data_IF_521291557937
#
_entry.id   IF_521291557937
#
_cell.length_a   1.000
_cell.length_b   1.000
_cell.length_c   1.000
_cell.angle_alpha   90.00
_cell.angle_beta   90.00
_cell.angle_gamma   90.00
#
_symmetry.space_group_name_H-M   'P 1'
#
loop_
_entity.id
_entity.type
_entity.pdbx_description
1 polymer ?
#
# COMPACT_ATOMS: atom_id res chain seq x y z
N UNK A 1 87.07 -21.54 -9.31
CA UNK A 1 85.92 -21.47 -8.42
C UNK A 1 84.70 -21.17 -8.88
N UNK A 2 83.61 -21.82 -8.38
CA UNK A 2 82.05 -21.94 -8.43
C UNK A 2 81.62 -20.61 -7.74
N UNK A 3 80.78 -19.63 -8.59
CA UNK A 3 80.15 -19.13 -8.00
C UNK A 3 78.99 -17.89 -8.93
N UNK A 4 78.15 -17.96 -9.22
CA UNK A 4 76.83 -17.66 -10.18
C UNK A 4 76.16 -15.85 -9.81
N UNK A 5 75.30 -15.90 -10.53
CA UNK A 5 74.50 -14.33 -10.97
C UNK A 5 75.24 -13.75 -11.98
N UNK A 6 73.81 -13.21 -12.55
CA UNK A 6 72.69 -13.55 -13.34
C UNK A 6 72.46 -12.30 -14.06
N UNK A 7 72.09 -12.91 -15.43
CA UNK A 7 71.44 -12.22 -16.24
C UNK A 7 69.91 -11.53 -16.21
N UNK A 8 69.75 -9.98 -16.03
CA UNK A 8 68.66 -9.23 -16.08
C UNK A 8 67.84 -9.43 -17.29
N UNK A 9 66.70 -10.00 -17.19
CA UNK A 9 65.89 -9.78 -18.86
C UNK A 9 65.00 -9.14 -18.71
N UNK A 10 65.04 -8.29 -19.36
CA UNK A 10 63.93 -7.15 -19.78
C UNK A 10 62.42 -7.26 -20.33
N UNK A 11 61.42 -7.13 -19.50
CA UNK A 11 59.93 -7.61 -20.07
C UNK A 11 59.54 -6.20 -20.07
N UNK A 12 59.04 -6.23 -21.55
CA UNK A 12 58.15 -4.71 -21.73
C UNK A 12 56.26 -5.56 -21.54
N UNK A 13 56.30 -4.10 -20.48
CA UNK A 13 54.84 -4.97 -20.96
C UNK A 13 53.88 -4.19 -21.62
N UNK A 14 53.23 -4.59 -22.52
CA UNK A 14 52.29 -3.68 -23.22
C UNK A 14 51.38 -4.24 -22.31
N UNK A 15 50.75 -2.24 -22.42
CA UNK A 15 49.59 -1.63 -21.65
C UNK A 15 48.48 -1.77 -22.65
N UNK A 16 47.82 -2.93 -22.91
CA UNK A 16 46.76 -2.84 -23.42
C UNK A 16 45.33 -1.87 -23.08
N UNK A 17 45.08 -0.58 -23.15
CA UNK A 17 43.89 0.36 -22.63
C UNK A 17 42.70 -0.69 -23.21
N UNK A 18 41.69 -1.36 -22.58
CA UNK A 18 40.91 -1.65 -23.02
C UNK A 18 39.89 0.06 -22.77
N UNK A 19 39.60 -0.05 -23.87
CA UNK A 19 38.14 0.81 -24.51
C UNK A 19 36.89 0.41 -23.09
N UNK A 20 36.50 1.39 -22.49
CA UNK A 20 35.05 1.76 -22.00
C UNK A 20 34.40 0.79 -22.55
N UNK A 21 33.68 -0.40 -21.91
CA UNK A 21 32.30 -1.15 -23.09
C UNK A 21 31.37 -0.24 -22.92
N UNK A 22 30.29 -0.38 -23.88
CA UNK A 22 29.34 0.25 -24.17
C UNK A 22 28.21 0.28 -23.04
N UNK A 23 28.11 1.12 -22.42
CA UNK A 23 26.47 0.74 -21.21
C UNK A 23 25.48 0.52 -22.29
N UNK A 24 25.42 -0.66 -22.09
CA UNK A 24 24.01 -1.46 -22.98
C UNK A 24 23.06 -0.91 -22.31
N UNK A 25 22.52 0.00 -22.67
CA UNK A 25 21.11 0.55 -21.97
C UNK A 25 20.08 -0.39 -22.25
N UNK A 26 19.84 -1.29 -20.69
CA UNK A 26 18.58 -1.99 -20.64
C UNK A 26 17.54 -1.81 -21.61
N UNK A 27 17.41 -2.59 -22.68
CA UNK A 27 15.58 -2.55 -23.05
C UNK A 27 14.60 -2.19 -22.03
N UNK A 28 13.73 -1.15 -22.27
CA UNK A 28 13.04 -1.24 -20.82
C UNK A 28 12.10 -2.72 -21.26
N UNK A 29 12.20 -3.52 -20.09
CA UNK A 29 11.21 -4.61 -20.46
C UNK A 29 10.21 -4.57 -20.69
N UNK A 30 9.70 -5.31 -22.11
CA UNK A 30 8.14 -4.69 -22.05
C UNK A 30 7.00 -5.40 -21.72
N UNK A 31 6.00 -4.93 -21.78
CA UNK A 31 4.72 -5.56 -21.09
C UNK A 31 4.18 -7.01 -21.54
N UNK A 32 3.46 -8.12 -21.04
CA UNK A 32 3.68 -9.25 -21.91
C UNK A 32 3.46 -9.17 -23.58
N UNK A 33 3.79 -10.37 -24.44
CA UNK A 33 3.54 -10.39 -25.41
C UNK A 33 1.99 -10.31 -25.76
N UNK A 34 1.11 -10.95 -24.85
CA UNK A 34 -0.11 -11.55 -25.24
C UNK A 34 -1.13 -10.25 -23.80
N UNK A 35 -2.47 -10.58 -24.32
CA UNK A 35 -2.87 -10.34 -23.01
C UNK A 35 -2.64 -10.76 -21.83
N UNK A 36 -2.70 -10.23 -20.74
CA UNK A 36 -2.87 -11.15 -19.93
C UNK A 36 -3.99 -11.58 -19.20
N UNK A 37 -4.31 -13.29 -18.22
CA UNK A 37 -5.65 -13.28 -17.75
C UNK A 37 -5.19 -13.72 -16.66
N UNK A 38 -5.29 -12.95 -14.97
CA UNK A 38 -4.90 -13.37 -13.76
C UNK A 38 -6.29 -14.37 -13.69
N UNK A 39 -5.22 -15.51 -12.63
CA UNK A 39 -6.05 -16.82 -12.41
C UNK A 39 -4.44 -17.17 -11.26
N UNK A 40 -5.70 -17.53 -9.76
CA UNK A 40 -4.97 -17.93 -8.66
C UNK A 40 -4.15 -16.67 -8.25
N UNK A 41 -2.90 -17.00 -8.01
CA UNK A 41 -2.37 -15.63 -7.14
C UNK A 41 -1.15 -15.02 -7.67
N UNK A 42 -1.76 -14.09 -8.51
CA UNK A 42 -0.81 -12.90 -8.94
C UNK A 42 0.49 -12.76 -8.55
N UNK A 43 0.47 -12.46 -7.30
CA UNK A 43 2.11 -12.06 -6.69
C UNK A 43 2.97 -13.39 -6.29
N UNK A 44 2.45 -14.68 -6.80
CA UNK A 44 3.32 -16.02 -6.87
C UNK A 44 4.26 -15.95 -7.93
N UNK A 45 4.04 -15.31 -8.81
CA UNK A 45 4.72 -15.20 -10.46
C UNK A 45 5.14 -13.58 -10.64
N UNK A 46 4.49 -12.77 -9.90
CA UNK A 46 5.07 -11.06 -10.34
C UNK A 46 5.32 -10.54 -9.33
N UNK A 47 6.48 -9.75 -9.12
CA UNK A 47 6.72 -8.35 -7.74
C UNK A 47 6.07 -7.07 -8.05
N UNK A 48 5.71 -6.61 -7.22
CA UNK A 48 4.98 -5.04 -7.28
C UNK A 48 6.01 -4.56 -8.40
N UNK A 49 5.61 -4.02 -9.11
CA UNK A 49 6.52 -2.55 -10.27
C UNK A 49 6.90 -1.39 -9.10
N UNK A 50 8.33 -0.96 -8.97
CA UNK A 50 8.36 -0.25 -8.24
C UNK A 50 8.25 1.47 -9.15
N UNK A 51 6.54 1.77 -8.82
CA UNK A 51 6.50 3.00 -9.64
C UNK A 51 7.22 4.40 -9.74
N UNK A 52 7.18 4.69 -10.77
CA UNK A 52 8.13 6.05 -10.96
C UNK A 52 8.01 7.35 -10.25
N UNK A 53 6.40 7.22 -9.49
CA UNK A 53 6.07 8.17 -8.46
C UNK A 53 7.03 8.24 -7.56
N UNK A 54 6.89 7.50 -6.90
CA UNK A 54 7.40 6.77 -4.92
C UNK A 54 8.65 6.86 -5.24
N UNK A 55 9.40 6.36 -6.63
CA UNK A 55 11.09 6.17 -6.74
C UNK A 55 11.63 7.20 -7.02
N UNK A 56 10.67 8.54 -7.42
CA UNK A 56 11.23 9.74 -7.61
C UNK A 56 11.42 10.88 -6.68
N UNK A 57 10.52 10.58 -5.31
CA UNK A 57 10.05 11.76 -4.16
C UNK A 57 11.36 10.64 -3.29
N UNK A 58 11.40 9.44 -3.37
CA UNK A 58 12.54 8.97 -2.50
C UNK A 58 14.07 8.99 -3.22
N UNK A 59 14.07 9.25 -4.64
CA UNK A 59 15.91 9.85 -5.11
C UNK A 59 16.04 10.99 -4.63
N UNK A 60 14.82 12.07 -4.78
CA UNK A 60 14.40 13.28 -4.10
C UNK A 60 15.05 13.43 -2.94
N UNK A 61 14.36 13.05 -2.00
CA UNK A 61 14.84 12.87 -0.13
C UNK A 61 16.17 12.71 -0.39
N UNK A 62 16.74 11.59 -1.18
CA UNK A 62 18.47 11.01 -0.75
C UNK A 62 19.24 12.36 -1.41
N UNK A 63 19.03 12.75 -2.57
CA UNK A 63 19.83 14.07 -2.60
C UNK A 63 19.90 15.18 -1.74
N UNK A 64 18.79 15.19 -1.08
CA UNK A 64 19.01 16.08 0.45
C UNK A 64 19.40 15.44 1.32
N UNK A 65 19.78 14.51 1.86
CA UNK A 65 20.51 13.58 3.18
C UNK A 65 22.15 14.15 3.36
N UNK A 66 22.36 14.27 4.48
CA UNK A 66 23.43 14.51 4.53
C UNK A 66 24.43 13.59 4.86
N UNK A 67 23.62 12.10 5.99
CA UNK A 67 24.29 11.02 6.25
C UNK A 67 24.23 10.12 5.04
N UNK A 68 25.32 9.91 4.58
CA UNK A 68 26.11 9.07 3.44
C UNK A 68 25.53 7.49 3.72
N UNK A 69 25.61 7.20 4.63
CA UNK A 69 25.04 5.45 5.08
C UNK A 69 23.81 5.87 5.13
N UNK A 70 22.92 6.60 5.59
CA UNK A 70 21.37 6.48 5.81
C UNK A 70 20.70 6.67 4.44
N UNK A 71 21.70 7.54 3.50
CA UNK A 71 21.26 7.82 1.90
C UNK A 71 21.58 6.32 1.08
N UNK A 72 22.34 6.19 1.72
CA UNK A 72 22.90 4.67 0.74
C UNK A 72 21.74 3.56 0.82
N UNK A 73 21.17 3.40 1.84
CA UNK A 73 19.81 2.73 2.57
C UNK A 73 18.87 3.32 1.80
N UNK A 74 18.48 4.32 2.09
CA UNK A 74 17.57 4.97 1.52
C UNK A 74 17.17 5.13 0.06
N UNK A 75 17.96 4.87 -0.84
CA UNK A 75 18.09 4.76 -2.38
C UNK A 75 17.18 3.58 -2.48
N UNK A 76 17.77 2.19 -1.88
CA UNK A 76 17.29 1.18 -2.08
C UNK A 76 15.88 1.30 -2.35
N UNK A 77 15.00 1.79 -1.66
CA UNK A 77 13.81 1.98 -1.39
C UNK A 77 12.83 2.66 -2.07
N UNK A 78 13.60 3.05 -3.30
CA UNK A 78 12.89 3.95 -4.70
C UNK A 78 12.98 2.39 -5.72
N UNK A 79 13.74 1.00 -4.85
CA UNK A 79 13.59 -0.33 -6.29
C UNK A 79 12.34 -1.17 -5.73
N UNK A 80 11.59 -0.67 -4.23
CA UNK A 80 10.73 -1.35 -3.61
C UNK A 80 8.95 -1.15 -4.23
N UNK A 81 8.22 -2.03 -4.66
CA UNK A 81 7.27 -2.16 -5.46
C UNK A 81 6.33 -1.51 -4.59
N UNK A 82 5.76 -0.14 -4.62
CA UNK A 82 4.87 0.19 -3.59
C UNK A 82 3.42 0.12 -4.30
N UNK A 83 1.78 0.64 -3.92
CA UNK A 83 1.47 0.72 -4.32
C UNK A 83 0.64 2.12 -4.81
N UNK A 84 0.36 2.72 -6.08
CA UNK A 84 0.27 4.02 -5.96
C UNK A 84 -0.91 5.15 -6.08
N UNK A 85 -1.47 5.42 -5.46
CA UNK A 85 -2.37 6.28 -5.01
C UNK A 85 -3.45 6.98 -5.92
N UNK A 86 -4.71 6.99 -6.44
CA UNK A 86 -5.29 7.75 -7.20
C UNK A 86 -6.23 8.36 -6.18
N UNK A 87 -5.67 9.61 -5.56
CA UNK A 87 -6.38 10.01 -4.63
C UNK A 87 -7.21 10.87 -4.73
N UNK A 88 -7.21 11.39 -6.26
CA UNK A 88 -8.32 12.30 -6.80
C UNK A 88 -8.12 12.21 -8.25
N UNK A 89 -9.01 13.08 -8.98
CA UNK A 89 -8.77 12.97 -10.85
C UNK A 89 -7.80 13.19 -11.37
N UNK A 90 -6.69 14.20 -10.36
CA UNK A 90 -5.94 14.87 -11.28
C UNK A 90 -4.88 14.06 -11.09
N UNK A 91 -4.88 13.16 -10.52
CA UNK A 91 -3.56 11.96 -10.53
C UNK A 91 -4.07 10.68 -11.64
N UNK A 92 -5.90 10.67 -12.05
CA UNK A 92 -6.13 9.58 -13.35
C UNK A 92 -4.52 9.98 -13.84
N UNK A 93 -3.65 10.70 -14.48
CA UNK A 93 -2.84 10.51 -15.75
C UNK A 93 -1.74 9.91 -15.31
N UNK A 94 -1.33 9.62 -13.93
CA UNK A 94 -0.43 8.94 -13.92
C UNK A 94 -0.36 7.32 -13.88
N UNK A 95 -1.31 6.95 -13.71
CA UNK A 95 -1.86 5.51 -13.79
C UNK A 95 -1.27 5.46 -15.63
N UNK A 96 -1.58 6.14 -16.56
CA UNK A 96 -1.02 5.50 -18.31
C UNK A 96 0.50 5.97 -18.32
N UNK A 97 1.52 6.69 -17.03
CA UNK A 97 2.55 6.97 -17.34
C UNK A 97 3.03 5.74 -16.70
N UNK A 98 2.82 5.31 -15.61
CA UNK A 98 2.83 4.03 -15.44
C UNK A 98 2.90 2.39 -15.94
N UNK A 99 2.20 2.77 -16.36
CA UNK A 99 1.11 1.45 -17.04
C UNK A 99 2.26 1.27 -18.45
N UNK A 100 2.64 2.57 -18.99
CA UNK A 100 3.53 2.42 -20.06
C UNK A 100 5.17 1.59 -19.78
N UNK A 101 5.22 1.67 -18.92
CA UNK A 101 6.76 1.11 -18.18
C UNK A 101 6.69 -0.21 -17.55
N UNK A 102 5.51 -0.95 -17.02
CA UNK A 102 5.75 -2.08 -16.53
C UNK A 102 5.79 -3.52 -17.31
N UNK A 103 6.82 -4.04 -16.61
CA UNK A 103 7.31 -5.29 -17.53
C UNK A 103 6.42 -6.50 -16.97
N UNK A 104 6.37 -7.26 -17.78
CA UNK A 104 5.53 -9.02 -17.83
C UNK A 104 5.71 -9.15 -16.51
N UNK A 105 6.87 -9.21 -15.49
CA UNK A 105 7.23 -10.15 -15.20
C UNK A 105 6.30 -9.24 -13.61
N UNK A 106 5.84 -8.50 -13.92
CA UNK A 106 5.58 -6.90 -12.39
C UNK A 106 3.89 -7.04 -13.13
N UNK A 107 3.72 -6.51 -11.37
CA UNK A 107 1.96 -5.91 -11.50
C UNK A 107 2.39 -4.91 -11.41
N UNK A 108 1.66 -3.65 -11.76
CA UNK A 108 1.00 -2.77 -11.46
C UNK A 108 0.58 -2.64 -10.33
N UNK A 109 0.54 -1.66 -9.26
CA UNK A 109 -0.45 -1.49 -8.14
C UNK A 109 -0.92 -0.09 -8.22
N UNK A 110 -1.94 -0.20 -7.96
CA UNK A 110 -3.00 1.25 -7.93
C UNK A 110 -3.76 0.87 -6.46
N UNK A 111 -3.87 2.07 -5.78
CA UNK A 111 -5.00 2.37 -4.74
C UNK A 111 -6.30 3.30 -5.37
N UNK A 112 -7.51 3.02 -5.71
CA UNK A 112 -8.42 3.11 -6.09
C UNK A 112 -9.42 4.36 -4.66
N UNK A 113 -9.68 5.50 -4.37
CA UNK A 113 -9.77 6.19 -3.16
C UNK A 113 -9.74 7.28 -3.74
N UNK A 114 -11.50 7.35 -4.10
CA UNK A 114 -11.68 9.22 -4.07
C UNK A 114 -13.35 9.14 -4.15
N UNK A 115 -13.71 8.34 -3.12
CA UNK A 115 -15.06 8.07 -3.05
C UNK A 115 -15.65 9.72 -2.26
N UNK A 116 -16.80 10.32 -3.54
CA UNK A 116 -18.01 11.34 -2.27
C UNK A 116 -17.90 11.26 -0.90
N UNK A 117 -17.59 12.23 -0.12
CA UNK A 117 -17.60 12.16 1.40
C UNK A 117 -16.69 11.44 2.02
N UNK A 118 -15.40 11.57 1.84
CA UNK A 118 -14.15 10.42 1.64
C UNK A 118 -13.43 10.28 3.19
N UNK A 119 -13.57 9.79 3.97
CA UNK A 119 -13.01 9.92 5.31
C UNK A 119 -14.23 10.40 6.36
N UNK A 120 -15.08 9.55 6.85
CA UNK A 120 -15.86 10.15 6.90
C UNK A 120 -15.98 10.29 8.40
N UNK A 121 -15.21 9.75 9.14
CA UNK A 121 -15.08 9.49 10.19
C UNK A 121 -13.83 10.46 10.53
N UNK A 122 -12.71 10.91 9.75
CA UNK A 122 -11.51 12.04 9.87
C UNK A 122 -11.62 13.17 9.17
N UNK A 123 -10.58 14.18 9.48
CA UNK A 123 -10.38 15.20 9.02
C UNK A 123 -9.09 15.65 8.40
N UNK A 124 -8.08 14.58 8.64
CA UNK A 124 -6.93 14.35 7.77
C UNK A 124 -7.51 13.57 6.25
N UNK A 125 -7.97 14.39 5.38
CA UNK A 125 -8.43 13.58 3.91
C UNK A 125 -7.93 15.06 2.73
N UNK A 126 -7.61 14.55 1.80
CA UNK A 126 -7.65 15.41 0.83
C UNK A 126 -8.57 15.46 -0.32
N UNK A 127 -10.08 13.79 0.30
CA UNK A 127 -11.13 14.40 -0.91
C UNK A 127 -12.08 15.25 -1.46
N UNK A 128 -12.03 15.28 -2.98
CA UNK A 128 -12.34 16.43 -3.58
C UNK A 128 -13.98 16.42 -3.75
N UNK A 129 -14.41 15.37 -3.42
CA UNK A 129 -15.85 14.94 -3.85
C UNK A 129 -16.88 15.26 -2.49
N UNK A 130 -17.66 15.80 -2.69
CA UNK A 130 -18.86 15.94 -1.59
C UNK A 130 -19.88 14.70 -1.41
N UNK A 131 -20.30 14.70 -0.34
CA UNK A 131 -21.47 13.80 -0.28
C UNK A 131 -23.06 14.18 -1.12
N UNK A 132 -22.92 13.10 -2.39
CA UNK A 132 -23.67 13.51 -3.77
C UNK A 132 -23.28 13.26 -4.95
N UNK A 133 -21.64 13.42 -4.68
CA UNK A 133 -21.54 13.63 -6.11
C UNK A 133 -20.48 11.99 -6.72
N UNK A 134 -21.78 11.24 -6.12
CA UNK A 134 -21.35 9.95 -7.14
C UNK A 134 -21.22 10.08 -8.49
N UNK A 135 -22.36 10.58 -9.18
CA UNK A 135 -22.42 11.02 -10.74
C UNK A 135 -20.98 10.87 -11.13
N UNK A 136 -20.27 11.64 -10.53
CA UNK A 136 -19.29 12.43 -10.43
C UNK A 136 -18.02 11.27 -10.38
N UNK A 137 -18.26 10.74 -9.24
CA UNK A 137 -17.06 9.72 -9.31
C UNK A 137 -17.00 8.74 -9.88
N UNK A 138 -18.88 8.49 -10.83
CA UNK A 138 -18.69 7.02 -11.25
C UNK A 138 -18.02 7.71 -13.07
N UNK A 139 -18.45 8.87 -13.43
CA UNK A 139 -18.33 9.37 -14.92
C UNK A 139 -16.92 10.14 -14.74
N UNK A 140 -16.41 10.59 -13.96
CA UNK A 140 -15.11 11.41 -14.33
C UNK A 140 -13.80 10.90 -13.33
N UNK A 141 -14.02 9.55 -12.55
CA UNK A 141 -12.77 8.65 -11.94
C UNK A 141 -13.16 7.51 -12.39
N UNK A 142 -14.11 6.36 -12.28
CA UNK A 142 -13.80 5.45 -12.36
C UNK A 142 -14.03 5.30 -13.87
N UNK A 143 -14.78 5.71 -14.67
CA UNK A 143 -14.54 5.70 -15.98
C UNK A 143 -13.61 5.79 -16.72
N UNK A 144 -12.98 6.55 -16.93
CA UNK A 144 -11.45 7.37 -17.21
C UNK A 144 -10.89 5.90 -16.84
N UNK A 145 -10.33 5.62 -15.41
CA UNK A 145 -9.69 5.09 -15.22
C UNK A 145 -9.94 3.29 -15.68
N UNK A 146 -11.35 3.22 -15.97
CA UNK A 146 -11.50 2.16 -16.90
C UNK A 146 -11.11 1.73 -18.42
N UNK A 147 -10.97 3.12 -18.90
CA UNK A 147 -10.87 3.40 -20.26
C UNK A 147 -9.44 2.97 -20.48
N UNK A 148 -8.48 3.59 -19.29
CA UNK A 148 -7.54 3.26 -19.55
C UNK A 148 -6.76 2.01 -19.24
N UNK A 149 -7.45 1.16 -18.20
CA UNK A 149 -6.79 0.03 -18.04
C UNK A 149 -7.12 -0.99 -19.48
N UNK A 150 -8.39 -0.77 -20.05
CA UNK A 150 -8.62 -1.31 -21.77
C UNK A 150 -7.63 -1.35 -22.82
N UNK A 151 -6.71 -0.19 -22.16
CA UNK A 151 -5.71 -0.24 -23.45
C UNK A 151 -4.60 -0.73 -23.29
N UNK A 152 -4.23 -1.32 -21.58
CA UNK A 152 -3.51 -2.22 -21.56
C UNK A 152 -3.43 -3.84 -21.01
N UNK A 153 -3.72 -4.11 -22.00
CA UNK A 153 -4.84 -5.35 -21.59
C UNK A 153 -3.97 -6.66 -21.43
N UNK A 154 -1.82 -6.11 -21.60
CA UNK A 154 -1.05 -7.34 -21.48
C UNK A 154 -0.20 -7.04 -20.02
N UNK A 155 -0.71 -5.91 -19.99
CA UNK A 155 0.12 -5.25 -18.51
C UNK A 155 -1.41 -6.29 -17.22
N UNK A 156 -0.55 -6.77 -16.38
CA UNK A 156 -0.63 -7.21 -14.90
C UNK A 156 -0.83 -6.11 -14.06
N UNK A 157 -2.23 -6.25 -13.34
CA UNK A 157 -2.74 -4.92 -12.75
C UNK A 157 -3.59 -5.50 -11.08
N UNK A 158 -2.85 -4.93 -9.92
CA UNK A 158 -3.70 -5.26 -8.72
C UNK A 158 -3.86 -3.82 -7.83
N UNK A 159 -5.63 -3.94 -7.53
CA UNK A 159 -5.85 -2.72 -6.75
C UNK A 159 -6.56 -3.07 -5.35
N UNK A 160 -6.39 -1.92 -5.14
CA UNK A 160 -6.84 -1.87 -3.86
C UNK A 160 -8.40 -1.02 -3.70
N UNK A 161 -8.86 -1.38 -2.89
CA UNK A 161 -10.28 -0.59 -3.39
C UNK A 161 -10.78 0.80 -1.91
N UNK A 162 -10.63 1.36 -2.30
CA UNK A 162 -11.38 2.40 -1.32
C UNK A 162 -10.83 2.13 0.48
N UNK A 163 -9.88 2.61 1.00
CA UNK A 163 -9.66 2.42 2.07
C UNK A 163 -10.25 3.40 3.14
N UNK A 164 -10.40 2.74 3.98
CA UNK A 164 -11.24 4.18 4.85
C UNK A 164 -12.92 4.21 4.86
N UNK A 165 -13.29 3.24 3.73
CA UNK A 165 -14.85 3.54 3.13
C UNK A 165 -15.52 2.71 3.94
N UNK A 166 -15.80 1.31 3.62
CA UNK A 166 -16.42 0.22 4.15
C UNK A 166 -16.43 0.54 5.50
N UNK A 167 -15.55 -0.36 6.24
CA UNK A 167 -14.98 -0.07 8.07
C UNK A 167 -15.79 0.90 8.55
N UNK A 168 -15.91 2.25 8.27
CA UNK A 168 -16.70 2.90 8.68
C UNK A 168 -18.18 2.95 8.74
N UNK A 169 -18.70 2.16 7.74
CA UNK A 169 -19.93 1.69 7.65
C UNK A 169 -20.27 0.88 8.89
N UNK A 170 -19.88 0.01 9.44
CA UNK A 170 -19.70 -0.73 10.47
C UNK A 170 -19.44 -0.43 11.99
N UNK A 171 -18.45 0.86 12.21
CA UNK A 171 -18.35 1.01 13.18
C UNK A 171 -18.51 2.60 13.80
N UNK A 172 -18.94 3.90 12.91
CA UNK A 172 -18.58 5.27 13.02
C UNK A 172 -20.35 5.33 12.33
N UNK A 173 -20.91 4.73 12.03
CA UNK A 173 -22.37 4.68 11.83
C UNK A 173 -23.07 5.71 12.36
N UNK A 174 -22.93 5.47 13.69
CA UNK A 174 -23.83 6.52 14.64
C UNK A 174 -23.12 8.24 13.93
N UNK A 175 -21.92 8.12 13.20
CA UNK A 175 -21.39 9.86 13.28
C UNK A 175 -22.35 10.35 11.52
N UNK A 176 -22.97 11.34 11.56
CA UNK A 176 -23.70 12.13 10.67
C UNK A 176 -23.15 12.05 9.35
N UNK A 177 -21.80 12.60 9.37
CA UNK A 177 -21.22 12.44 8.05
C UNK A 177 -20.77 10.90 7.70
N UNK A 178 -20.68 9.82 8.26
CA UNK A 178 -20.90 8.51 7.50
C UNK A 178 -22.16 8.52 7.21
N UNK A 179 -23.13 8.55 8.13
CA UNK A 179 -24.78 8.10 7.39
C UNK A 179 -25.10 8.71 6.02
N UNK A 180 -24.21 9.93 6.01
CA UNK A 180 -24.20 10.68 4.67
C UNK A 180 -23.82 10.32 3.86
N UNK A 181 -22.71 9.54 4.05
CA UNK A 181 -21.67 9.11 2.48
C UNK A 181 -21.76 7.63 2.82
N UNK A 182 -22.95 7.00 3.34
CA UNK A 182 -23.37 5.37 3.43
C UNK A 182 -23.50 4.88 1.76
N UNK A 183 -24.54 5.72 1.35
CA UNK A 183 -25.02 5.36 -0.06
C UNK A 183 -24.04 5.49 -1.13
N UNK A 184 -23.29 6.35 -0.45
CA UNK A 184 -22.13 7.32 -1.67
C UNK A 184 -20.65 5.80 -2.00
N UNK A 185 -20.99 5.45 -0.46
CA UNK A 185 -19.54 4.29 -0.68
C UNK A 185 -20.37 3.31 -0.68
N UNK A 186 -20.88 2.63 -0.67
CA UNK A 186 -21.78 1.33 -0.96
C UNK A 186 -22.11 1.55 -2.40
N UNK A 187 -22.48 1.60 -3.18
CA UNK A 187 -22.94 2.31 -4.45
C UNK A 187 -21.58 2.14 -5.51
N UNK A 188 -20.53 3.50 -4.92
CA UNK A 188 -19.32 3.64 -5.60
C UNK A 188 -18.35 2.60 -5.66
N UNK A 189 -18.41 1.91 -4.74
CA UNK A 189 -17.48 0.90 -4.19
C UNK A 189 -17.95 -0.33 -5.14
N UNK A 190 -19.34 -0.86 -4.98
CA UNK A 190 -20.13 -1.43 -6.05
C UNK A 190 -19.80 -1.49 -7.43
N UNK A 191 -19.80 -0.16 -7.78
CA UNK A 191 -19.21 0.51 -8.90
C UNK A 191 -17.95 0.17 -9.73
N UNK A 192 -16.81 0.36 -8.70
CA UNK A 192 -15.68 0.10 -8.96
C UNK A 192 -15.69 -0.75 -9.46
N UNK A 193 -16.22 -2.04 -8.40
CA UNK A 193 -15.47 -3.49 -8.75
C UNK A 193 -16.26 -4.37 -9.81
N UNK A 194 -17.53 -3.79 -10.19
CA UNK A 194 -18.05 -4.28 -11.55
C UNK A 194 -17.17 -3.91 -12.87
N UNK A 195 -16.85 -2.34 -12.60
CA UNK A 195 -16.83 -1.29 -13.76
C UNK A 195 -14.88 -1.91 -14.07
N UNK A 196 -14.03 -2.16 -13.19
CA UNK A 196 -12.72 -3.37 -12.79
C UNK A 196 -12.75 -4.16 -13.19
N UNK A 197 -13.89 -4.99 -13.19
CA UNK A 197 -13.55 -6.55 -13.74
C UNK A 197 -13.00 -6.74 -14.89
N UNK A 198 -11.79 -6.43 -15.19
CA UNK A 198 -11.31 -6.69 -16.16
C UNK A 198 -10.28 -7.91 -16.02
N UNK A 199 -9.81 -9.07 -17.72
CA UNK A 199 -9.05 -10.33 -17.47
C UNK A 199 -7.52 -9.94 -16.58
N UNK A 200 -7.20 -8.95 -16.80
CA UNK A 200 -5.78 -8.83 -16.68
C UNK A 200 -5.84 -8.07 -14.82
N UNK A 201 -7.22 -7.56 -14.14
CA UNK A 201 -7.13 -6.71 -12.93
C UNK A 201 -7.28 -8.29 -11.58
N UNK A 202 -6.65 -7.87 -10.59
CA UNK A 202 -7.30 -8.24 -9.59
C UNK A 202 -7.57 -7.51 -8.61
N UNK A 203 -8.57 -7.57 -7.43
CA UNK A 203 -8.87 -6.39 -6.80
C UNK A 203 -9.32 -6.89 -5.02
N UNK A 204 -8.76 -5.95 -4.19
CA UNK A 204 -8.52 -6.27 -3.09
C UNK A 204 -9.61 -5.34 -2.20
N UNK A 205 -10.89 -5.42 -1.65
CA UNK A 205 -11.28 -4.73 -1.03
C UNK A 205 -10.87 -4.38 0.56
N UNK A 206 -11.25 -2.83 0.60
CA UNK A 206 -10.53 -2.49 1.89
C UNK A 206 -10.76 -2.81 3.39
N UNK A 207 -10.33 -3.63 4.04
CA UNK A 207 -11.37 -4.43 5.21
C UNK A 207 -10.63 -3.56 6.98
N UNK A 208 -9.98 -2.68 7.25
CA UNK A 208 -9.12 -2.00 7.97
C UNK A 208 -8.08 -2.94 8.65
N UNK A 209 -8.17 -2.94 9.71
CA UNK A 209 -7.67 -3.84 10.41
C UNK A 209 -7.45 -4.58 11.25
N UNK A 210 -7.00 -5.28 12.02
CA UNK A 210 -7.18 -6.53 13.52
C UNK A 210 -8.02 -5.26 14.61
N UNK A 211 -6.96 -4.66 14.97
CA UNK A 211 -7.52 -3.24 15.92
C UNK A 211 -8.74 -2.52 15.40
N UNK A 212 -9.59 -2.68 14.46
CA UNK A 212 -11.02 -1.89 13.64
C UNK A 212 -12.04 -3.22 13.70
N UNK A 213 -11.52 -4.06 12.08
CA UNK A 213 -12.84 -5.02 11.91
C UNK A 213 -12.73 -6.43 12.76
N UNK A 214 -11.11 -6.20 13.55
CA UNK A 214 -10.92 -7.82 14.10
C UNK A 214 -11.67 -7.64 15.07
N UNK A 215 -12.40 -6.49 16.00
CA UNK A 215 -12.65 -6.87 17.16
C UNK A 215 -13.94 -7.96 17.20
N UNK A 216 -14.30 -9.01 17.87
CA UNK A 216 -15.14 -9.79 18.16
C UNK A 216 -16.38 -9.74 17.58
N UNK A 217 -17.29 -8.31 17.95
CA UNK A 217 -18.36 -8.37 18.02
C UNK A 217 -18.71 -7.26 16.17
N UNK A 218 -17.36 -7.16 15.45
CA UNK A 218 -17.51 -6.28 14.38
C UNK A 218 -17.39 -7.34 13.34
N UNK A 219 -16.72 -8.65 13.55
CA UNK A 219 -16.14 -9.65 12.35
C UNK A 219 -17.47 -10.38 11.30
N UNK A 220 -18.41 -10.34 11.95
CA UNK A 220 -19.66 -10.93 11.26
C UNK A 220 -19.98 -9.48 10.41
N UNK A 221 -20.61 -8.56 11.65
CA UNK A 221 -20.98 -7.23 10.12
C UNK A 221 -19.84 -6.34 9.48
N UNK A 222 -19.30 -6.47 9.82
CA UNK A 222 -17.90 -5.96 8.79
C UNK A 222 -18.33 -6.87 7.74
N UNK A 223 -17.79 -8.51 7.49
CA UNK A 223 -17.76 -9.22 6.47
C UNK A 223 -18.95 -9.42 5.89
N UNK A 224 -20.37 -9.06 6.25
CA UNK A 224 -21.82 -8.45 5.91
C UNK A 224 -21.79 -7.74 5.01
N UNK A 225 -21.20 -6.69 5.66
CA UNK A 225 -21.14 -5.37 4.68
C UNK A 225 -20.58 -5.40 3.21
N UNK A 226 -18.98 -6.06 3.59
CA UNK A 226 -18.23 -6.45 2.50
C UNK A 226 -18.97 -6.84 1.77
N UNK A 227 -19.48 -8.15 1.85
CA UNK A 227 -20.13 -9.16 0.94
C UNK A 227 -21.03 -8.73 0.58
N UNK A 228 -22.04 -8.03 0.92
CA UNK A 228 -22.87 -7.14 0.74
C UNK A 228 -22.86 -6.12 -1.23
N UNK A 229 -21.84 -5.71 -0.73
CA UNK A 229 -21.07 -4.39 -1.56
C UNK A 229 -20.62 -5.36 -2.79
N UNK A 230 -19.80 -6.53 -2.53
CA UNK A 230 -19.54 -7.16 -3.77
C UNK A 230 -20.51 -8.01 -4.45
N UNK A 231 -21.63 -8.29 -3.82
CA UNK A 231 -22.89 -8.83 -4.06
C UNK A 231 -23.41 -7.86 -5.38
N UNK A 232 -23.64 -6.69 -4.77
CA UNK A 232 -24.27 -5.82 -5.48
C UNK A 232 -23.31 -5.77 -6.80
N UNK A 233 -22.20 -5.65 -6.88
CA UNK A 233 -21.24 -5.21 -7.72
C UNK A 233 -21.53 -6.51 -8.86
N UNK A 234 -22.40 -8.12 -8.65
CA UNK A 234 -22.17 -8.81 -9.32
C UNK A 234 -21.61 -9.43 -8.97
N UNK A 235 -21.12 -9.73 -7.91
CA UNK A 235 -19.53 -11.00 -7.58
C UNK A 235 -18.52 -11.09 -8.31
N UNK A 236 -17.63 -10.27 -9.28
CA UNK A 236 -16.61 -10.38 -10.39
C UNK A 236 -15.49 -11.02 -9.71
N UNK A 237 -15.19 -11.85 -10.18
CA UNK A 237 -14.11 -12.90 -10.19
C UNK A 237 -12.66 -12.48 -10.27
N UNK A 238 -12.75 -11.59 -10.36
CA UNK A 238 -11.84 -10.50 -10.03
C UNK A 238 -11.45 -9.80 -8.63
N UNK A 239 -12.69 -9.96 -7.80
CA UNK A 239 -12.27 -9.78 -6.53
C UNK A 239 -11.92 -11.13 -6.24
N UNK A 240 -10.31 -10.60 -5.58
CA UNK A 240 -9.66 -11.91 -4.69
C UNK A 240 -9.84 -11.77 -3.31
N UNK A 241 -10.36 -10.48 -2.63
CA UNK A 241 -10.92 -10.78 -0.88
C UNK A 241 -10.30 -9.44 -0.41
N UNK A 242 -9.74 -9.30 0.49
CA UNK A 242 -9.56 -7.83 0.85
C UNK A 242 -8.13 -7.38 1.06
N UNK A 243 -7.85 -6.24 1.55
CA UNK A 243 -6.73 -5.34 2.07
C UNK A 243 -6.81 -5.24 3.97
N UNK A 244 -5.85 -5.54 4.20
CA UNK A 244 -5.90 -5.15 5.74
C UNK A 244 -4.19 -4.69 6.04
N UNK A 245 -4.57 -3.34 7.12
CA UNK A 245 -3.56 -2.61 7.46
C UNK A 245 -3.03 -1.74 6.12
N UNK A 246 -3.74 -1.22 5.88
CA UNK A 246 -3.42 -0.12 4.52
C UNK A 246 -3.63 1.53 5.46
N UNK A 247 -2.26 1.60 5.28
CA UNK A 247 -1.79 2.94 6.31
C UNK A 247 -1.62 2.63 8.08
N UNK A 248 -1.58 1.45 8.22
CA UNK A 248 -1.64 0.98 9.65
C UNK A 248 -0.47 1.03 9.91
N UNK A 249 -0.64 0.27 11.03
CA UNK A 249 1.08 0.05 11.89
C UNK A 249 0.94 -1.93 12.63
N UNK A 250 -0.34 -2.18 12.30
CA UNK A 250 -0.05 -3.62 13.20
C UNK A 250 1.11 -4.58 13.05
N UNK A 251 1.55 -5.37 13.50
CA UNK A 251 1.86 -6.73 12.98
C UNK A 251 1.39 -7.82 12.49
N UNK A 252 2.02 -7.85 11.33
CA UNK A 252 1.56 -9.92 11.14
C UNK A 252 0.93 -10.84 11.95
N UNK A 253 2.74 -11.66 12.58
CA UNK A 253 2.50 -12.15 13.39
C UNK A 253 2.94 -12.37 14.71
N UNK A 254 2.54 -11.33 15.54
CA UNK A 254 3.44 -10.57 17.07
C UNK A 254 2.30 -11.63 17.98
N UNK A 255 2.73 -12.19 19.28
CA UNK A 255 2.16 -12.74 19.78
C UNK A 255 3.13 -12.94 21.23
N UNK A 256 2.71 -12.09 22.51
CA UNK A 256 1.10 -11.96 22.20
C UNK A 256 1.02 -10.56 21.86
N UNK A 257 -0.29 -10.31 21.22
CA UNK A 257 -0.33 -8.32 20.25
C UNK A 257 0.55 -7.32 21.21
N UNK A 258 0.46 -6.25 19.98
CA UNK A 258 1.05 -4.86 20.82
C UNK A 258 -0.42 -4.63 22.04
N UNK A 259 -1.30 -4.53 21.73
CA UNK A 259 -2.60 -4.02 23.01
C UNK A 259 -3.21 -5.77 23.51
N UNK A 260 -2.03 -6.85 23.73
CA UNK A 260 -2.85 -7.80 24.50
C UNK A 260 -3.06 -7.72 26.11
N UNK A 261 -2.14 -6.35 26.42
CA UNK A 261 -2.04 -6.11 27.96
C UNK A 261 -3.59 -5.07 28.12
N UNK A 262 -3.62 -4.56 27.17
CA UNK A 262 -5.15 -3.64 27.19
C UNK A 262 -6.46 -4.25 28.07
N UNK A 263 -7.14 -3.76 28.94
CA UNK A 263 -8.24 -3.93 29.88
C UNK A 263 -9.58 -4.91 28.69
N UNK A 264 -9.56 -4.18 27.81
CA UNK A 264 -10.44 -4.67 26.53
C UNK A 264 -9.78 -5.55 25.66
N UNK A 265 -8.65 -6.13 26.01
CA UNK A 265 -8.14 -7.10 24.72
C UNK A 265 -8.70 -8.32 24.74
N UNK A 266 -9.44 -8.86 25.88
CA UNK A 266 -10.66 -10.36 25.72
C UNK A 266 -11.54 -10.29 24.66
N UNK A 267 -11.86 -8.84 24.58
CA UNK A 267 -13.00 -8.63 23.36
C UNK A 267 -12.62 -8.52 21.64
N UNK A 268 -11.41 -8.26 21.60
CA UNK A 268 -10.58 -8.45 20.12
C UNK A 268 -9.32 -10.02 19.85
N UNK A 269 -10.00 -10.83 19.80
CA UNK A 269 -9.29 -11.88 19.17
C UNK A 269 -7.92 -11.99 18.72
N UNK A 270 -8.41 -10.69 17.60
CA UNK A 270 -7.61 -10.34 16.64
C UNK A 270 -6.70 -9.19 16.52
N UNK A 271 -5.84 -10.46 17.47
CA UNK A 271 -4.44 -9.46 18.05
C UNK A 271 -3.07 -8.87 17.51
N UNK A 272 -3.67 -9.37 16.27
CA UNK A 272 -2.60 -9.30 15.00
C UNK A 272 -3.21 -9.35 13.73
N UNK A 273 -1.93 -8.95 12.44
CA UNK A 273 -3.02 -9.21 11.46
C UNK A 273 -3.39 -10.72 10.86
N UNK A 274 -2.51 -11.34 11.18
CA UNK A 274 -2.41 -13.05 11.20
C UNK A 274 -3.91 -13.68 11.59
N UNK A 275 -4.06 -13.36 13.19
CA UNK A 275 -5.35 -13.95 13.56
C UNK A 275 -6.67 -12.86 12.96
N UNK A 276 -6.29 -11.89 12.75
CA UNK A 276 -7.35 -11.12 11.87
C UNK A 276 -7.91 -11.91 10.47
N UNK A 277 -6.97 -11.83 9.29
CA UNK A 277 -7.19 -12.28 8.49
C UNK A 277 -7.34 -14.14 8.53
N UNK A 278 -7.59 -14.82 9.23
CA UNK A 278 -7.77 -16.31 9.87
C UNK A 278 -9.13 -16.27 10.65
N UNK A 279 -9.89 -14.72 11.06
CA UNK A 279 -10.95 -14.99 12.18
C UNK A 279 -11.96 -14.49 10.73
N UNK A 280 -11.43 -13.59 9.90
CA UNK A 280 -12.71 -12.44 9.44
C UNK A 280 -12.98 -13.38 8.01
N UNK A 281 -11.81 -14.21 7.24
CA UNK A 281 -12.06 -14.81 6.03
C UNK A 281 -13.50 -16.27 5.92
N UNK A 282 -12.82 -16.67 6.95
CA UNK A 282 -14.12 -17.85 7.19
C UNK A 282 -16.00 -16.68 7.43
N UNK A 283 -15.79 -15.68 7.43
CA UNK A 283 -16.83 -14.97 7.77
C UNK A 283 -17.25 -14.72 6.45
N UNK A 284 -16.04 -14.29 5.71
CA UNK A 284 -16.27 -13.92 4.27
C UNK A 284 -16.89 -14.54 3.51
N UNK A 285 -16.46 -15.69 3.50
CA UNK A 285 -16.60 -16.84 2.68
C UNK A 285 -18.19 -17.80 2.84
N UNK A 286 -18.67 -17.85 4.32
CA UNK A 286 -19.78 -17.70 5.01
C UNK A 286 -21.11 -16.71 4.08
N UNK A 287 -20.71 -15.89 4.31
CA UNK A 287 -21.29 -14.70 3.18
C UNK A 287 -20.23 -14.89 1.55
N UNK A 288 -20.70 -15.19 0.93
CA UNK A 288 -20.52 -15.64 -0.35
C UNK A 288 -19.23 -14.65 -1.26
N UNK A 289 -17.79 -14.13 -0.46
CA UNK A 289 -16.99 -13.17 -0.86
C UNK A 289 -15.73 -14.30 -0.72
N UNK A 290 -15.02 -13.62 -1.21
CA UNK A 290 -13.41 -14.47 -1.09
C UNK A 290 -13.23 -13.94 0.11
N UNK A 291 -11.87 -15.06 0.20
CA UNK A 291 -11.39 -14.34 1.81
C UNK A 291 -9.82 -14.27 2.10
N UNK A 292 -9.30 -14.54 0.44
CA UNK A 292 -7.70 -13.95 0.59
C UNK A 292 -7.69 -12.50 0.68
N UNK A 293 -6.44 -12.56 1.54
CA UNK A 293 -6.07 -11.00 2.04
C UNK A 293 -4.65 -10.64 1.71
N UNK A 294 -4.32 -9.33 1.41
CA UNK A 294 -3.20 -8.82 0.64
C UNK A 294 -3.14 -7.77 2.56
N UNK A 295 -1.78 -8.01 3.18
CA UNK A 295 -1.25 -7.24 4.39
C UNK A 295 -0.51 -5.80 4.12
N UNK A 296 -1.03 -4.69 4.15
CA UNK A 296 -0.08 -3.74 4.23
C UNK A 296 1.36 -4.01 5.27
N UNK A 297 2.22 -4.24 4.60
CA UNK A 297 3.84 -3.78 5.98
C UNK A 297 4.96 -2.84 5.99
N UNK A 298 4.12 -2.03 5.17
CA UNK A 298 5.36 -0.43 4.76
C UNK A 298 5.61 -0.20 5.74
N UNK A 299 5.07 0.35 7.10
CA UNK A 299 5.37 1.18 8.02
C UNK A 299 5.39 0.52 9.49
N UNK A 300 5.31 -0.93 9.00
CA UNK A 300 5.27 -1.86 10.69
C UNK A 300 5.92 -2.62 11.41
N UNK A 301 7.91 -2.06 10.76
CA UNK A 301 8.82 -2.82 11.06
C UNK A 301 9.38 -2.66 12.54
N UNK A 302 8.70 -1.33 13.59
CA UNK A 302 9.01 -0.84 15.00
C UNK A 302 7.44 -1.73 15.53
N UNK A 303 7.05 -2.18 16.61
CA UNK A 303 6.07 -2.66 17.48
C UNK A 303 6.06 -1.67 18.67
N UNK A 304 4.75 -1.53 19.48
CA UNK A 304 4.83 -1.04 20.90
C UNK A 304 5.10 0.62 20.44
N UNK A 305 4.78 1.38 19.90
CA UNK A 305 4.37 2.86 19.51
C UNK A 305 3.78 3.27 19.49
N UNK A 306 2.53 2.97 19.88
CA UNK A 306 1.45 3.70 19.97
C UNK A 306 0.66 3.26 21.71
N UNK A 307 0.04 4.43 21.75
CA UNK A 307 -0.48 4.31 23.25
C UNK A 307 -2.14 4.16 23.30
N UNK A 308 -2.43 4.22 21.86
CA UNK A 308 -4.12 3.46 21.56
C UNK A 308 -4.00 2.88 20.62
N UNK A 309 -4.87 1.91 20.04
CA UNK A 309 -4.67 1.06 18.42
C UNK A 309 -5.09 2.28 17.61
N UNK A 310 -6.44 3.04 17.95
CA UNK A 310 -6.58 3.56 17.02
C UNK A 310 -6.02 5.29 16.62
N UNK A 311 -4.57 5.10 17.39
CA UNK A 311 -3.63 5.98 17.31
C UNK A 311 -2.71 6.05 15.78
N UNK A 312 -3.15 6.68 14.99
CA UNK A 312 -3.00 6.16 13.15
C UNK A 312 -2.13 7.74 12.67
N UNK A 313 -2.22 8.75 13.35
CA UNK A 313 -1.51 9.72 12.15
C UNK A 313 0.30 9.91 12.43
N UNK A 314 0.90 9.51 11.72
CA UNK A 314 2.51 10.19 11.67
C UNK A 314 3.33 9.00 12.42
N UNK A 315 2.65 8.19 13.19
CA UNK A 315 3.33 6.91 14.37
C UNK A 315 5.47 7.32 14.71
N UNK A 316 5.78 8.15 15.37
CA UNK A 316 6.64 8.35 15.51
C UNK A 316 7.59 7.06 15.94
N UNK A 317 8.53 7.00 16.08
CA UNK A 317 9.42 5.84 15.98
C UNK A 317 9.21 5.01 14.88
N UNK A 318 8.25 4.64 13.88
CA UNK A 318 8.19 3.53 13.50
C UNK A 318 9.32 3.74 12.00
N UNK A 319 9.29 2.34 12.05
CA UNK A 319 10.24 1.81 10.69
C UNK A 319 9.28 1.23 9.60
N UNK A 320 10.24 0.90 8.35
CA UNK A 320 9.57 0.53 6.91
C UNK A 320 9.99 -1.23 7.27
N UNK A 321 8.78 -1.82 7.38
CA UNK A 321 8.75 -3.29 7.54
C UNK A 321 8.64 -4.10 6.28
N UNK A 322 8.47 -5.61 6.99
CA UNK A 322 8.55 -6.26 5.79
C UNK A 322 8.62 -5.98 4.58
N UNK A 323 9.23 -6.41 3.25
CA UNK A 323 9.37 -5.92 1.80
C UNK A 323 8.02 -6.78 1.49
N UNK A 324 7.84 -6.45 0.46
CA UNK A 324 6.46 -7.14 -0.15
C UNK A 324 6.92 -8.24 -0.89
N UNK A 325 6.34 -9.32 -0.81
CA UNK A 325 6.19 -10.99 -0.87
C UNK A 325 5.20 -11.53 -0.74
N UNK A 326 5.34 -12.76 -1.84
CA UNK A 326 4.02 -14.14 -1.46
C UNK A 326 4.30 -14.85 -0.62
N UNK A 327 5.83 -14.82 -0.24
CA UNK A 327 6.17 -15.92 0.78
C UNK A 327 5.46 -15.25 1.99
N UNK A 328 4.55 -15.73 2.41
CA UNK A 328 3.75 -15.09 3.83
C UNK A 328 3.78 -15.91 5.07
N UNK A 329 3.97 -17.11 4.59
CA UNK A 329 3.73 -18.11 5.83
C UNK A 329 2.31 -18.75 5.76
N UNK A 330 1.17 -18.01 5.56
CA UNK A 330 -0.42 -18.17 5.22
C UNK A 330 -0.87 -18.40 3.78
N UNK A 331 -1.90 -19.61 3.77
CA UNK A 331 -2.41 -19.87 2.46
C UNK A 331 -3.47 -18.97 2.26
N UNK A 332 -3.92 -18.27 3.63
CA UNK A 332 -4.98 -16.91 3.28
C UNK A 332 -4.91 -15.71 2.85
N UNK A 333 -3.21 -15.60 3.09
CA UNK A 333 -2.53 -13.66 2.67
C UNK A 333 -1.58 -14.35 1.21
N UNK A 334 -2.12 -13.86 0.43
CA UNK A 334 -1.38 -13.96 -1.19
C UNK A 334 -0.35 -12.87 -0.81
N UNK A 335 0.05 -12.20 -0.43
CA UNK A 335 1.19 -11.04 -0.34
C UNK A 335 1.14 -9.99 0.85
N UNK A 336 2.72 -10.13 1.60
CA UNK A 336 2.56 -8.66 2.05
C UNK A 336 3.02 -7.47 1.16
N UNK A 337 2.32 -6.37 1.38
CA UNK A 337 3.08 -5.34 0.53
C UNK A 337 2.92 -4.10 1.01
N UNK A 338 3.26 -3.03 -0.10
CA UNK A 338 3.47 -1.37 0.99
C UNK A 338 2.58 -0.52 0.15
N UNK A 339 1.27 -0.57 1.07
CA UNK A 339 0.19 0.07 0.10
C UNK A 339 0.44 1.31 0.64
N UNK A 340 0.75 1.78 1.66
CA UNK A 340 1.07 3.34 2.14
C UNK A 340 2.18 3.93 1.98
N UNK A 341 2.75 4.55 0.51
CA UNK A 341 4.08 4.62 0.64
C UNK A 341 4.71 5.80 1.77
N UNK A 342 5.76 5.13 2.27
CA UNK A 342 6.36 5.50 3.76
C UNK A 342 7.33 6.64 3.49
N UNK A 343 6.60 7.91 4.44
CA UNK A 343 7.52 9.15 3.98
C UNK A 343 6.57 10.29 3.59
N UNK A 344 5.11 9.88 2.45
CA UNK A 344 4.27 10.67 2.89
C UNK A 344 3.42 10.60 3.61
N UNK A 345 3.16 11.54 4.31
CA UNK A 345 2.18 11.97 5.33
C UNK A 345 0.94 11.76 5.44
N UNK A 346 0.58 11.12 6.61
CA UNK A 346 -0.93 11.05 6.95
C UNK A 346 -1.67 12.50 7.55
N UNK A 347 -1.34 13.19 7.22
CA UNK A 347 -1.85 14.60 8.11
C UNK A 347 -0.95 15.61 9.21
N UNK A 348 -1.16 16.56 9.14
CA UNK A 348 -0.83 17.82 9.19
C UNK A 348 -0.88 17.79 11.26
N UNK A 349 -0.17 18.28 11.56
CA UNK A 349 0.02 18.62 12.78
C UNK A 349 0.01 20.26 13.06
N UNK A 350 -0.33 21.22 12.02
CA UNK A 350 -0.47 22.00 12.84
C UNK A 350 -1.84 22.31 13.10
N UNK A 351 -2.21 22.99 14.04
CA UNK A 351 -3.71 22.83 14.59
C UNK A 351 -4.07 24.09 14.02
N UNK A 352 -3.73 24.77 13.68
CA UNK A 352 -5.09 26.15 12.51
C UNK A 352 -4.89 25.88 11.39
N UNK A 353 -4.57 24.64 10.82
CA UNK A 353 -4.66 23.94 9.23
C UNK A 353 -6.29 23.52 9.00
N UNK A 354 -6.91 23.39 8.19
CA UNK A 354 -7.83 23.71 7.89
C UNK A 354 -8.37 22.28 7.98
N UNK A 355 -7.55 21.08 7.63
CA UNK A 355 -7.68 19.65 7.65
C UNK A 355 -6.71 19.11 8.79
N UNK A 356 -6.32 20.20 9.93
CA UNK A 356 -5.98 19.66 11.18
C UNK A 356 -6.97 17.99 11.94
N UNK A 357 -6.32 16.98 11.93
CA UNK A 357 -7.15 15.71 12.82
C UNK A 357 -6.30 16.24 14.13
N UNK A 358 -7.32 16.00 15.02
CA UNK A 358 -6.68 15.85 16.63
C UNK A 358 -5.70 14.93 16.57
N UNK A 359 -5.60 13.39 15.82
CA UNK A 359 -5.15 11.74 16.03
C UNK A 359 -3.18 12.55 15.43
N UNK A 360 -3.72 13.41 14.41
CA UNK A 360 -2.17 14.08 14.14
C UNK A 360 -1.57 14.77 15.15
N UNK A 361 -2.06 14.98 16.36
CA UNK A 361 -1.64 15.66 17.20
C UNK A 361 -1.08 14.86 18.26
N UNK A 362 -1.83 13.99 18.62
CA UNK A 362 -1.31 12.85 19.60
C UNK A 362 0.34 12.83 20.14
N UNK A 363 0.78 12.66 21.28
CA UNK A 363 1.88 11.99 21.77
C UNK A 363 2.79 12.02 21.38
N UNK A 364 2.67 10.51 20.87
CA UNK A 364 3.35 9.81 19.66
C UNK A 364 3.23 9.86 18.04
N UNK A 365 2.54 10.74 18.25
CA UNK A 365 3.01 11.32 16.59
C UNK A 365 4.13 11.88 16.15
N UNK A 366 4.52 11.60 15.07
CA UNK A 366 5.88 12.67 14.70
C UNK A 366 4.90 14.08 14.44
N UNK A 367 5.83 15.10 15.36
CA UNK A 367 5.58 16.52 14.98
C UNK A 367 7.00 17.01 14.45
N UNK A 368 6.98 18.71 13.93
CA UNK A 368 5.73 18.84 13.17
C UNK A 368 5.94 17.74 11.61
N UNK A 369 4.50 18.06 11.11
CA UNK A 369 4.21 17.08 10.00
C UNK A 369 3.28 17.76 9.17
N UNK A 370 3.50 17.81 7.86
CA UNK A 370 2.80 17.95 7.02
C UNK A 370 1.68 18.26 6.91
N UNK A 371 0.84 18.91 5.33
CA UNK A 371 -0.40 18.06 4.99
C UNK A 371 -0.26 16.60 4.53
N UNK A 372 -1.37 15.93 4.27
CA UNK A 372 -1.58 14.58 4.23
C UNK A 372 -1.14 14.47 2.51
N UNK A 373 -0.75 13.48 2.44
CA UNK A 373 -0.30 13.01 1.33
C UNK A 373 1.65 13.60 0.59
N UNK A 374 1.89 14.90 1.56
CA UNK A 374 3.15 15.70 0.93
C UNK A 374 4.53 14.67 1.78
N UNK A 375 5.27 14.95 1.37
CA UNK A 375 6.37 14.30 1.38
C UNK A 375 6.84 15.04 2.72
N UNK A 376 7.11 14.01 3.69
CA UNK A 376 7.43 13.65 5.06
C UNK A 376 9.18 13.71 5.41
N UNK A 377 10.15 14.59 5.04
CA UNK A 377 11.89 13.84 4.59
C UNK A 377 12.00 13.28 6.47
N UNK A 378 11.98 14.25 7.14
CA UNK A 378 12.61 13.30 8.45
C UNK A 378 12.11 12.45 9.28
N UNK A 379 10.45 12.11 8.60
CA UNK A 379 9.67 10.98 8.83
C UNK A 379 10.26 9.70 7.85
N UNK A 380 10.69 10.10 6.77
CA UNK A 380 11.44 9.07 5.86
C UNK A 380 12.58 8.86 6.66
N UNK A 381 13.67 9.60 6.32
CA UNK A 381 15.02 8.88 6.93
C UNK A 381 14.65 8.33 8.32
N UNK A 382 13.62 8.67 9.40
CA UNK A 382 13.64 7.49 10.73
C UNK A 382 13.05 6.06 9.95
N UNK A 383 11.70 6.44 9.30
CA UNK A 383 11.40 4.68 8.79
C UNK A 383 13.14 4.18 8.41
N UNK A 384 14.11 4.79 7.17
CA UNK A 384 14.91 3.86 7.08
C UNK A 384 15.64 3.82 7.97
N UNK A 385 15.89 4.58 9.07
CA UNK A 385 16.87 4.01 10.18
C UNK A 385 16.22 3.33 10.95
N UNK A 386 14.91 2.88 11.33
CA UNK A 386 14.10 2.09 11.78
C UNK A 386 13.85 0.87 11.16
N UNK A 387 14.40 0.91 9.64
CA UNK A 387 13.62 -0.55 9.03
C UNK A 387 14.02 -1.76 9.51
N UNK A 388 12.90 -2.23 9.53
CA UNK A 388 13.03 -4.12 9.85
C UNK A 388 12.00 -4.72 9.30
N UNK A 389 13.18 -5.60 8.55
CA UNK A 389 14.54 -5.88 8.35
C UNK A 389 14.89 -4.58 7.83
N UNK A 390 15.92 -4.73 8.31
CA UNK A 390 17.10 -3.24 7.59
C UNK A 390 17.27 -3.41 5.96
N UNK A 391 17.53 -2.43 5.50
CA UNK A 391 17.86 -1.89 3.73
C UNK A 391 18.76 -2.06 3.44
#
# INVERSE_FOLDING_TARGET
>A
MKGFYAAVAASAISGVFAAPSPVEVRQAASACATPVTLTGNPFAQRSIFANPYYASEVRSAVAQMTDTALAAKAAKVADIGTFQWIDNRAKISIIEDTLKQVPCDKLAAFVIYDLPGRDCAAKASNGELAVGDLPIYKAEYIDPIVALFKKYPNTAIALVIEPDSLPNLVTNIDQVSCQNSATGYREGVAYALKSLALPNIVMYIDAGHGGWLGWNDNLKPGAKELATVYKNAGSPKQVRGISTNVAGWNAFDLSPGEFSKETDAQWNKAQNEKLYVELFSPELTANGMPGQAIVDTGRNGVQGLRKAWGHWCNINGAGFGKRPTATTGSSLVDAFVWVKPGGESDGTSDTSATRYDSFCGKEESFKPSPEAGAWHQAYFEMLVKNANPPL
#
